data_IF_331648831248
#
_entry.id   IF_331648831248
#
_cell.length_a   1.000
_cell.length_b   1.000
_cell.length_c   1.000
_cell.angle_alpha   90.00
_cell.angle_beta   90.00
_cell.angle_gamma   90.00
#
_symmetry.space_group_name_H-M   'P 1'
#
loop_
_entity.id
_entity.type
_entity.pdbx_description
1 polymer ?
#
# COMPACT_ATOMS: atom_id res chain seq x y z
N UNK A 1 -43.73 14.46 -46.36
CA UNK A 1 -42.23 13.98 -45.92
C UNK A 1 -42.54 12.84 -45.56
N UNK A 2 -41.77 11.86 -46.62
CA UNK A 2 -41.60 10.48 -46.44
C UNK A 2 -41.12 9.97 -45.53
N UNK A 3 -41.75 8.75 -44.74
CA UNK A 3 -41.38 8.19 -43.68
C UNK A 3 -40.26 7.50 -43.89
N UNK A 4 -39.94 7.06 -44.61
CA UNK A 4 -38.24 6.41 -45.07
C UNK A 4 -37.47 7.53 -44.91
N UNK A 5 -37.39 8.45 -45.48
CA UNK A 5 -36.54 10.01 -45.22
C UNK A 5 -35.90 9.92 -43.70
N UNK A 6 -37.22 10.02 -42.51
CA UNK A 6 -37.23 10.46 -41.38
C UNK A 6 -35.93 9.01 -40.81
N UNK A 7 -36.47 7.57 -41.39
CA UNK A 7 -35.65 6.98 -40.88
C UNK A 7 -34.12 6.83 -41.00
N UNK A 8 -34.13 7.12 -42.40
CA UNK A 8 -32.39 7.26 -43.16
C UNK A 8 -31.41 8.35 -42.41
N UNK A 9 -32.14 9.34 -41.66
CA UNK A 9 -31.69 10.90 -41.16
C UNK A 9 -31.53 10.41 -39.55
N UNK A 10 -32.52 9.24 -38.95
CA UNK A 10 -32.00 8.91 -37.71
C UNK A 10 -31.19 8.44 -37.74
N UNK A 11 -30.85 7.23 -38.42
CA UNK A 11 -29.70 5.75 -38.60
C UNK A 11 -28.54 6.68 -38.50
N UNK A 12 -28.38 7.33 -39.55
CA UNK A 12 -27.12 8.07 -40.50
C UNK A 12 -27.00 9.16 -38.55
N UNK A 13 -27.40 9.81 -38.10
CA UNK A 13 -27.14 10.71 -36.74
C UNK A 13 -26.89 9.73 -35.74
N UNK A 14 -27.40 8.26 -35.12
CA UNK A 14 -26.98 7.22 -34.66
C UNK A 14 -25.70 7.05 -34.72
N UNK A 15 -24.80 6.75 -35.87
CA UNK A 15 -23.79 6.02 -36.14
C UNK A 15 -23.16 7.09 -36.21
N UNK A 16 -23.47 8.41 -36.38
CA UNK A 16 -22.39 9.97 -36.46
C UNK A 16 -22.15 9.40 -35.07
N UNK A 17 -23.09 9.46 -34.26
CA UNK A 17 -23.10 9.67 -32.72
C UNK A 17 -22.30 8.32 -32.63
N UNK A 18 -21.99 7.51 -32.78
CA UNK A 18 -21.50 6.28 -32.50
C UNK A 18 -19.83 6.26 -32.70
N UNK A 19 -19.95 7.03 -33.94
CA UNK A 19 -18.42 7.09 -34.74
C UNK A 19 -18.11 8.80 -33.67
N UNK A 20 -18.52 9.10 -33.21
CA UNK A 20 -17.69 10.35 -32.74
C UNK A 20 -17.52 9.94 -31.37
N UNK A 21 -18.03 9.04 -30.64
CA UNK A 21 -18.06 8.75 -29.37
C UNK A 21 -16.49 7.23 -29.24
N UNK A 22 -16.62 7.08 -30.49
CA UNK A 22 -15.00 5.89 -30.98
C UNK A 22 -14.08 7.05 -31.39
N UNK A 23 -14.23 7.90 -31.88
CA UNK A 23 -13.16 8.96 -32.16
C UNK A 23 -12.56 9.78 -31.28
N UNK A 24 -13.43 10.17 -30.34
CA UNK A 24 -13.26 11.11 -29.05
C UNK A 24 -12.10 9.86 -28.11
N UNK A 25 -12.07 8.85 -28.18
CA UNK A 25 -10.84 8.56 -26.97
C UNK A 25 -10.56 8.51 -25.83
N UNK A 26 -11.90 9.57 -25.14
CA UNK A 26 -11.64 10.42 -24.09
C UNK A 26 -12.29 9.40 -22.87
N UNK A 27 -10.93 8.90 -22.09
CA UNK A 27 -11.66 8.09 -20.85
C UNK A 27 -11.51 6.32 -20.98
N UNK A 28 -11.13 6.15 -22.44
CA UNK A 28 -11.21 4.83 -22.38
C UNK A 28 -9.59 4.25 -21.62
N UNK A 29 -8.54 4.81 -22.36
CA UNK A 29 -7.20 4.42 -21.39
C UNK A 29 -7.19 5.20 -19.53
N UNK A 30 -7.87 5.25 -19.14
CA UNK A 30 -7.94 6.47 -18.40
C UNK A 30 -8.01 5.38 -17.24
N UNK A 31 -9.42 3.94 -17.38
CA UNK A 31 -8.72 3.23 -16.27
C UNK A 31 -7.49 2.30 -15.88
N UNK A 32 -7.40 1.65 -17.26
CA UNK A 32 -6.00 0.87 -17.43
C UNK A 32 -4.71 1.69 -16.76
N UNK A 33 -4.59 2.86 -17.35
CA UNK A 33 -3.34 3.65 -16.45
C UNK A 33 -3.61 4.48 -15.29
N UNK A 34 -4.90 4.51 -14.51
CA UNK A 34 -4.82 4.77 -13.03
C UNK A 34 -4.72 3.10 -12.34
N UNK A 35 -4.97 1.85 -13.34
CA UNK A 35 -4.55 0.45 -12.51
C UNK A 35 -3.28 0.37 -12.52
N UNK A 36 -2.27 0.96 -14.14
CA UNK A 36 -1.26 0.60 -13.75
C UNK A 36 -0.59 1.84 -12.41
N UNK A 37 -0.87 2.58 -12.41
CA UNK A 37 -0.41 3.39 -11.33
C UNK A 37 -0.47 3.13 -9.93
N UNK A 38 -1.94 2.43 -9.57
CA UNK A 38 -2.14 1.79 -8.23
C UNK A 38 -0.89 0.41 -7.86
N UNK A 39 -0.85 -0.04 -9.49
CA UNK A 39 0.57 -1.01 -9.37
C UNK A 39 1.66 -0.35 -8.72
N UNK A 40 1.72 0.52 -9.54
CA UNK A 40 3.29 1.42 -9.35
C UNK A 40 3.76 1.39 -8.05
N UNK A 41 2.63 2.13 -7.88
CA UNK A 41 2.54 2.87 -6.11
C UNK A 41 2.57 1.91 -5.17
N UNK A 42 2.16 0.61 -5.53
CA UNK A 42 1.85 -0.57 -4.38
C UNK A 42 3.56 -1.28 -4.59
N UNK A 43 4.18 -1.34 -5.37
CA UNK A 43 5.24 -2.01 -5.37
C UNK A 43 6.36 -0.73 -4.29
N UNK A 44 5.85 0.58 -4.86
CA UNK A 44 6.68 1.63 -4.21
C UNK A 44 6.77 1.33 -2.57
N UNK A 45 5.54 0.30 -2.14
CA UNK A 45 5.52 0.32 -0.72
C UNK A 45 5.82 -1.03 -0.28
N UNK A 46 5.87 -1.84 -1.06
CA UNK A 46 6.95 -2.89 -0.90
C UNK A 46 8.13 -2.79 -0.87
N UNK A 47 8.70 -2.10 -2.07
CA UNK A 47 10.25 -1.95 -1.90
C UNK A 47 10.23 -1.28 -0.27
N UNK A 48 10.07 -0.41 0.31
CA UNK A 48 10.27 0.28 1.40
C UNK A 48 10.37 -0.55 2.52
N UNK A 49 9.18 -1.51 2.79
CA UNK A 49 9.26 -2.81 3.55
C UNK A 49 10.11 -3.80 3.43
N UNK A 50 10.41 -3.88 2.12
CA UNK A 50 11.58 -4.56 2.12
C UNK A 50 12.64 -4.01 2.83
N UNK A 51 13.01 -3.05 2.11
CA UNK A 51 14.23 -2.16 2.77
C UNK A 51 14.78 -2.24 4.31
N UNK A 52 13.01 -2.11 5.06
CA UNK A 52 13.16 -2.32 6.45
C UNK A 52 13.63 -3.62 7.26
N UNK A 53 13.09 -4.87 6.11
CA UNK A 53 13.11 -6.23 6.74
C UNK A 53 14.86 -6.19 6.53
N UNK A 54 15.14 -5.74 5.23
CA UNK A 54 17.02 -5.78 5.34
C UNK A 54 17.81 -5.30 5.92
N UNK A 55 17.39 -4.55 6.34
CA UNK A 55 18.27 -3.78 7.94
C UNK A 55 18.25 -4.19 9.32
N UNK A 56 17.47 -5.34 9.40
CA UNK A 56 17.26 -6.24 10.60
C UNK A 56 18.06 -6.86 11.23
N UNK A 57 18.45 -7.67 10.06
CA UNK A 57 19.92 -8.81 10.70
C UNK A 57 21.19 -7.74 11.07
N UNK A 58 21.14 -6.68 10.70
CA UNK A 58 22.27 -6.23 10.97
C UNK A 58 22.10 -5.44 12.27
N UNK A 59 20.83 -4.76 12.35
CA UNK A 59 20.54 -4.59 13.68
C UNK A 59 20.78 -5.48 14.97
N UNK A 60 19.85 -6.63 14.63
CA UNK A 60 19.57 -7.49 15.27
C UNK A 60 21.31 -8.34 15.77
N UNK A 61 22.74 -8.41 15.10
CA UNK A 61 23.94 -8.54 15.07
C UNK A 61 24.42 -7.56 16.09
N UNK A 62 24.31 -6.27 15.80
CA UNK A 62 24.60 -5.22 16.82
C UNK A 62 24.12 -5.42 17.84
N UNK A 63 23.38 -5.64 17.97
CA UNK A 63 22.05 -5.39 19.70
C UNK A 63 22.98 -6.67 20.54
N UNK A 64 23.49 -7.98 19.62
CA UNK A 64 23.41 -9.43 20.11
C UNK A 64 24.99 -8.95 20.60
N UNK A 65 25.93 -8.14 20.64
CA UNK A 65 27.09 -7.68 20.76
C UNK A 65 27.30 -7.02 21.93
N UNK A 66 25.82 -6.27 22.63
CA UNK A 66 26.11 -5.75 23.73
C UNK A 66 25.19 -6.37 24.70
N UNK A 67 24.13 -6.86 24.34
CA UNK A 67 23.16 -6.82 25.12
C UNK A 67 22.60 -8.60 24.95
N UNK A 68 23.51 -9.90 24.89
CA UNK A 68 23.32 -11.12 24.85
C UNK A 68 22.23 -12.16 25.79
N UNK A 69 22.17 -11.08 26.89
CA UNK A 69 20.54 -11.63 27.64
C UNK A 69 19.76 -11.40 27.02
N UNK A 70 19.04 -10.29 26.17
CA UNK A 70 18.19 -10.23 25.58
C UNK A 70 16.99 -10.99 24.26
N UNK A 71 17.62 -12.41 24.76
CA UNK A 71 17.58 -13.54 23.64
C UNK A 71 15.98 -13.69 23.15
N UNK A 72 15.20 -13.51 24.06
CA UNK A 72 13.58 -13.40 23.78
C UNK A 72 13.12 -12.07 23.18
N UNK A 73 13.96 -11.17 23.66
CA UNK A 73 13.87 -9.90 22.52
C UNK A 73 14.44 -9.66 21.60
N UNK A 74 15.44 -10.54 20.85
CA UNK A 74 15.68 -10.58 19.17
C UNK A 74 15.24 -11.98 18.72
N UNK A 75 14.46 -12.84 19.24
CA UNK A 75 14.00 -13.79 18.60
C UNK A 75 12.64 -12.88 18.40
N UNK A 76 12.20 -12.89 18.90
CA UNK A 76 10.68 -12.23 18.33
C UNK A 76 10.81 -10.72 17.77
N UNK A 77 11.70 -10.35 17.28
CA UNK A 77 12.23 -9.15 16.10
C UNK A 77 12.76 -10.68 15.00
N UNK A 78 13.59 -11.43 14.90
CA UNK A 78 13.78 -12.54 13.86
C UNK A 78 12.23 -13.09 12.98
N UNK A 79 11.22 -13.44 14.28
CA UNK A 79 9.91 -14.24 14.16
C UNK A 79 9.32 -12.93 13.24
N UNK A 80 8.95 -11.83 14.06
CA UNK A 80 8.30 -10.68 12.89
C UNK A 80 8.78 -10.22 11.84
N UNK A 81 10.08 -10.36 11.57
CA UNK A 81 11.17 -9.68 10.59
C UNK A 81 10.41 -11.34 9.45
N UNK A 82 10.64 -12.24 9.79
CA UNK A 82 10.59 -13.35 8.98
C UNK A 82 8.97 -13.17 8.34
N UNK A 83 7.84 -13.43 9.74
CA UNK A 83 6.42 -13.38 9.04
C UNK A 83 6.25 -12.18 8.07
N UNK A 84 6.66 -11.03 8.54
CA UNK A 84 6.92 -9.65 7.67
C UNK A 84 7.23 -10.20 6.18
N UNK A 85 8.14 -10.72 5.73
CA UNK A 85 8.57 -11.03 4.14
C UNK A 85 8.41 -12.35 4.11
N UNK A 86 7.55 -13.16 4.76
CA UNK A 86 6.85 -14.82 4.28
C UNK A 86 5.52 -14.53 3.44
N UNK A 87 4.64 -13.14 3.61
CA UNK A 87 3.77 -13.07 2.88
C UNK A 87 4.22 -12.51 1.24
N UNK A 88 4.08 -13.19 0.63
CA UNK A 88 4.50 -12.91 -0.86
C UNK A 88 3.29 -12.02 -1.49
N UNK A 89 3.66 -10.87 -1.57
CA UNK A 89 2.48 -9.71 -2.38
C UNK A 89 2.76 -9.80 -3.97
N UNK A 90 2.12 -10.54 -4.41
CA UNK A 90 2.21 -10.38 -5.67
C UNK A 90 1.20 -8.83 -6.56
N UNK A 91 1.20 -8.72 -7.63
CA UNK A 91 0.41 -7.71 -8.18
C UNK A 91 -1.10 -7.77 -8.09
N UNK A 92 -1.31 -8.91 -7.71
CA UNK A 92 -2.98 -9.52 -7.54
C UNK A 92 -3.26 -9.47 -5.98
N UNK A 93 -2.21 -8.90 -5.08
CA UNK A 93 -2.92 -8.99 -3.91
C UNK A 93 -4.24 -7.98 -3.34
N UNK A 94 -3.57 -6.55 -4.47
CA UNK A 94 -4.16 -6.03 -4.64
C UNK A 94 -6.09 -5.89 -4.50
N UNK A 95 -6.44 -7.06 -5.29
CA UNK A 95 -7.45 -7.69 -5.49
C UNK A 95 -8.41 -8.68 -4.58
N UNK A 96 -7.20 -8.97 -3.40
CA UNK A 96 -7.26 -9.65 -2.33
C UNK A 96 -7.43 -8.94 -0.36
N UNK A 97 -8.68 -8.79 -0.94
CA UNK A 97 -8.77 -7.64 0.68
C UNK A 97 -7.77 -8.50 1.97
N UNK A 98 -8.14 -9.87 1.79
CA UNK A 98 -7.67 -10.66 3.16
C UNK A 98 -5.69 -10.58 3.07
N UNK A 99 -5.77 -11.02 1.71
CA UNK A 99 -3.99 -10.70 1.84
C UNK A 99 -3.47 -9.46 2.45
N UNK A 100 -3.94 -8.35 1.85
CA UNK A 100 -3.37 -6.98 2.45
C UNK A 100 -3.78 -6.92 3.50
N UNK A 101 -4.50 -7.15 4.23
CA UNK A 101 -4.71 -7.23 5.84
C UNK A 101 -3.93 -7.77 6.93
N UNK A 102 -3.56 -9.51 6.01
CA UNK A 102 -2.45 -10.08 6.76
C UNK A 102 -0.93 -9.66 6.39
N UNK A 103 -0.93 -9.07 5.63
CA UNK A 103 0.50 -8.04 4.95
C UNK A 103 0.48 -7.06 6.10
N UNK A 104 -0.31 -6.20 6.54
CA UNK A 104 -0.06 -5.35 7.15
C UNK A 104 -0.29 -5.41 8.82
N UNK A 105 -0.85 -6.63 9.38
CA UNK A 105 -0.85 -7.00 10.50
C UNK A 105 0.53 -7.23 10.60
N UNK A 106 1.01 -8.39 9.43
CA UNK A 106 2.53 -8.46 9.77
C UNK A 106 3.88 -7.58 10.03
N UNK A 107 3.21 -6.60 9.01
CA UNK A 107 3.70 -5.25 9.15
C UNK A 107 3.98 -4.39 10.75
N UNK A 108 2.88 -4.78 11.35
CA UNK A 108 2.41 -3.97 12.65
C UNK A 108 2.86 -4.74 13.99
N UNK A 109 3.02 -6.08 13.81
CA UNK A 109 3.93 -6.84 14.35
C UNK A 109 5.27 -6.50 14.53
N UNK A 110 5.79 -6.37 13.33
CA UNK A 110 7.47 -6.01 13.22
C UNK A 110 7.85 -4.71 13.25
N UNK A 111 6.90 -3.09 13.48
CA UNK A 111 6.66 -2.04 14.07
C UNK A 111 7.00 -2.64 15.65
N UNK A 112 5.76 -3.21 15.77
CA UNK A 112 6.02 -3.43 17.72
C UNK A 112 7.10 -4.26 18.59
N UNK A 113 7.33 -5.14 17.36
CA UNK A 113 9.09 -5.50 18.10
C UNK A 113 10.20 -4.83 18.00
N UNK A 114 10.09 -3.85 17.00
CA UNK A 114 11.24 -3.03 16.79
C UNK A 114 11.21 -2.03 17.83
N UNK A 115 9.97 -1.52 18.54
CA UNK A 115 9.25 -0.52 19.16
C UNK A 115 10.18 -0.72 20.69
N UNK A 116 9.67 -2.20 20.92
CA UNK A 116 10.32 -3.48 22.24
C UNK A 116 12.04 -2.80 21.98
N UNK A 117 12.59 -3.79 21.15
CA UNK A 117 13.88 -3.44 21.08
C UNK A 117 14.60 -1.87 21.13
N UNK A 118 13.98 -0.79 21.02
CA UNK A 118 14.04 0.37 21.09
C UNK A 118 14.16 0.36 22.49
N UNK A 119 13.36 -0.05 23.38
CA UNK A 119 13.01 0.11 24.89
C UNK A 119 14.21 -0.46 25.51
N UNK A 120 14.32 -1.61 24.83
CA UNK A 120 15.55 -2.83 25.45
C UNK A 120 17.16 -1.75 25.50
N UNK A 121 17.44 -1.39 24.65
CA UNK A 121 18.61 -0.24 23.83
C UNK A 121 18.91 0.52 24.62
N UNK A 122 17.76 1.25 25.31
CA UNK A 122 17.79 2.20 26.82
C UNK A 122 18.72 1.57 28.10
N UNK A 123 18.50 0.47 27.98
CA UNK A 123 18.81 -0.06 29.25
C UNK A 123 20.53 -0.56 29.15
N UNK A 124 21.12 0.15 27.88
CA UNK A 124 22.13 -0.69 27.63
C UNK A 124 23.32 0.86 27.13
N UNK A 125 23.86 1.39 27.96
CA UNK A 125 24.35 2.76 27.48
C UNK A 125 25.44 2.70 26.38
N UNK A 126 26.45 1.56 26.61
CA UNK A 126 27.52 1.25 25.48
C UNK A 126 26.81 1.08 23.77
N UNK A 127 25.50 0.15 23.97
CA UNK A 127 24.47 -0.21 22.83
C UNK A 127 24.24 1.51 22.07
N UNK A 128 23.31 2.14 23.30
CA UNK A 128 22.99 3.54 22.86
C UNK A 128 24.04 4.36 22.51
N UNK A 129 25.30 3.90 22.76
CA UNK A 129 26.86 5.17 22.23
C UNK A 129 27.09 4.86 20.89
N UNK A 130 26.63 3.57 20.64
CA UNK A 130 27.47 2.65 19.38
C UNK A 130 27.09 3.47 18.11
N UNK A 131 27.78 4.02 17.55
CA UNK A 131 27.46 4.44 15.97
C UNK A 131 27.27 3.77 15.11
N UNK A 132 27.27 2.43 15.10
CA UNK A 132 26.49 1.41 14.07
C UNK A 132 25.10 1.51 14.48
N UNK A 133 24.76 1.39 15.89
CA UNK A 133 23.21 1.69 16.22
C UNK A 133 22.75 2.59 15.85
N UNK A 134 23.36 3.43 16.26
CA UNK A 134 22.76 4.55 16.45
C UNK A 134 22.55 5.03 14.38
N UNK A 135 23.11 4.53 13.35
CA UNK A 135 23.16 4.85 12.07
C UNK A 135 22.09 4.12 11.96
N UNK A 136 21.92 2.32 12.27
CA UNK A 136 20.74 1.53 12.10
C UNK A 136 19.29 2.22 12.19
N UNK A 137 19.52 2.63 13.60
CA UNK A 137 18.56 3.37 13.76
C UNK A 137 17.56 4.76 13.16
N UNK A 138 18.51 5.53 12.96
CA UNK A 138 18.48 6.81 11.66
C UNK A 138 17.71 6.25 10.40
N UNK A 139 18.32 5.01 9.73
CA UNK A 139 18.12 4.63 8.93
C UNK A 139 16.68 3.90 8.59
N UNK A 140 16.15 3.31 9.85
CA UNK A 140 14.82 2.62 10.03
C UNK A 140 13.97 3.48 10.27
N UNK A 141 14.67 4.55 11.01
CA UNK A 141 13.13 5.88 10.82
C UNK A 141 13.00 6.40 9.57
N UNK A 142 14.32 6.47 8.87
CA UNK A 142 14.37 6.99 7.55
C UNK A 142 13.18 6.63 6.50
N UNK A 143 13.44 4.89 7.18
CA UNK A 143 12.29 4.04 6.09
C UNK A 143 11.32 4.49 6.68
N UNK A 144 10.48 4.19 7.92
CA UNK A 144 9.17 4.37 8.25
C UNK A 144 8.79 5.94 7.66
N UNK A 145 9.14 6.60 7.76
CA UNK A 145 8.86 8.05 7.32
C UNK A 145 8.71 7.82 5.48
N UNK A 146 9.46 6.94 4.86
CA UNK A 146 9.36 6.72 3.45
C UNK A 146 7.85 5.68 3.24
N UNK A 147 8.04 4.65 4.29
CA UNK A 147 6.53 3.99 4.09
C UNK A 147 5.49 4.76 4.69
N UNK A 148 5.79 5.76 5.26
CA UNK A 148 4.28 6.33 5.61
C UNK A 148 3.66 7.31 4.05
N UNK A 149 4.48 8.07 3.52
CA UNK A 149 4.69 8.53 2.24
C UNK A 149 4.27 7.43 1.24
N UNK A 150 4.73 6.44 1.35
CA UNK A 150 4.59 5.43 0.02
C UNK A 150 3.28 4.95 0.06
N UNK A 151 2.67 4.82 1.10
CA UNK A 151 1.30 4.50 1.46
C UNK A 151 0.03 5.04 1.35
N UNK A 152 0.81 6.31 2.03
CA UNK A 152 -0.41 8.04 1.19
C UNK A 152 -0.47 8.14 0.09
N UNK A 153 0.62 7.89 -1.00
CA UNK A 153 0.75 7.57 -2.07
C UNK A 153 -0.04 6.61 -3.00
N UNK A 154 -0.24 5.18 -2.50
CA UNK A 154 -0.59 4.25 -2.70
C UNK A 154 -2.38 4.41 -2.26
N UNK A 155 -2.81 4.97 -1.15
CA UNK A 155 -3.59 5.20 -1.17
C UNK A 155 -4.86 6.20 -1.89
N UNK A 156 -3.64 7.51 -2.34
CA UNK A 156 -4.41 8.64 -3.70
C UNK A 156 -4.38 7.56 -4.58
N UNK A 157 -3.36 6.95 -5.47
CA UNK A 157 -3.72 5.75 -6.53
C UNK A 157 -4.89 5.36 -6.47
N UNK A 158 -4.97 4.22 -5.33
CA UNK A 158 -6.57 3.37 -5.20
C UNK A 158 -7.74 4.34 -5.54
N UNK A 159 -7.39 5.47 -4.52
CA UNK A 159 -9.07 6.43 -4.70
C UNK A 159 -9.09 6.90 -5.98
N UNK A 160 -8.30 7.20 -6.84
CA UNK A 160 -8.27 7.82 -8.22
C UNK A 160 -8.92 6.84 -9.07
N UNK A 161 -8.75 5.54 -8.87
CA UNK A 161 -8.93 4.67 -9.62
C UNK A 161 -10.00 3.84 -9.82
N UNK A 162 -9.93 3.95 -8.18
CA UNK A 162 -11.76 3.56 -7.26
C UNK A 162 -12.79 4.69 -7.73
N UNK A 163 -12.54 5.92 -7.88
CA UNK A 163 -13.16 7.04 -8.41
C UNK A 163 -13.78 7.17 -9.23
N UNK A 164 -12.64 6.96 -10.76
CA UNK A 164 -12.79 6.46 -11.84
C UNK A 164 -13.69 5.24 -12.08
N UNK A 165 -13.83 4.55 -11.91
CA UNK A 165 -14.65 3.14 -12.00
C UNK A 165 -15.88 3.21 -11.30
N UNK A 166 -15.99 4.28 -10.64
CA UNK A 166 -17.63 4.35 -9.88
C UNK A 166 -18.23 5.48 -9.95
N UNK A 167 -17.71 6.51 -10.79
CA UNK A 167 -18.36 7.83 -11.52
C UNK A 167 -18.69 7.70 -12.54
N UNK A 168 -19.56 8.77 -13.54
CA UNK A 168 -20.27 8.77 -14.60
C UNK A 168 -18.88 9.93 -15.36
N UNK A 169 -18.03 9.35 -16.35
CA UNK A 169 -18.29 8.65 -17.27
C UNK A 169 -18.01 7.17 -17.06
N UNK A 170 -16.62 7.09 -16.37
CA UNK A 170 -15.38 6.27 -16.20
C UNK A 170 -16.61 4.33 -16.05
N UNK A 171 -17.36 4.90 -14.92
CA UNK A 171 -18.08 3.82 -15.21
C UNK A 171 -18.59 2.57 -15.87
N UNK A 172 -19.00 3.62 -17.06
CA UNK A 172 -19.73 3.14 -18.66
C UNK A 172 -18.39 2.66 -19.16
N UNK A 173 -17.10 3.00 -19.31
CA UNK A 173 -16.14 2.15 -19.95
C UNK A 173 -15.75 1.41 -19.19
N UNK A 174 -15.57 1.33 -17.34
CA UNK A 174 -15.66 -0.11 -17.17
C UNK A 174 -16.41 -1.16 -17.28
N UNK A 175 -17.74 -0.83 -16.87
CA UNK A 175 -18.78 -1.53 -17.28
C UNK A 175 -18.97 -2.80 -18.78
N UNK A 176 -18.56 -1.53 -20.01
CA UNK A 176 -18.43 -2.42 -21.06
C UNK A 176 -17.04 -3.02 -21.99
N UNK A 177 -15.96 -2.40 -21.35
CA UNK A 177 -14.62 -2.59 -21.62
C UNK A 177 -14.07 -3.63 -20.22
N UNK A 178 -13.81 -2.91 -19.48
CA UNK A 178 -12.87 -3.66 -18.03
C UNK A 178 -13.73 -4.01 -16.36
N UNK A 179 -14.63 -4.78 -17.43
CA UNK A 179 -15.55 -5.22 -16.47
C UNK A 179 -14.91 -6.44 -15.05
N UNK A 180 -13.66 -7.19 -15.68
CA UNK A 180 -13.12 -7.63 -14.96
C UNK A 180 -11.55 -7.00 -13.96
N UNK A 181 -11.63 -5.59 -13.96
CA UNK A 181 -11.23 -5.20 -13.18
C UNK A 181 -11.94 -4.67 -11.56
N UNK A 182 -11.34 -5.21 -10.35
CA UNK A 182 -12.47 -5.04 -9.24
C UNK A 182 -11.85 -3.86 -8.65
N UNK A 183 -12.74 -3.09 -7.95
CA UNK A 183 -12.33 -2.60 -6.72
C UNK A 183 -11.45 -2.92 -6.27
N UNK A 184 -9.96 -1.53 -5.90
CA UNK A 184 -8.89 -2.13 -4.86
C UNK A 184 -9.01 -1.64 -3.85
N UNK A 185 -8.48 -2.53 -2.70
CA UNK A 185 -8.26 -2.55 -1.48
C UNK A 185 -7.34 -1.41 -1.47
N UNK A 186 -7.06 -0.87 -0.04
CA UNK A 186 -6.52 0.27 0.31
C UNK A 186 -6.05 0.15 1.39
N UNK A 187 -4.71 0.23 2.25
CA UNK A 187 -4.37 0.43 4.35
C UNK A 187 -5.68 1.09 4.57
N UNK A 188 -6.07 0.57 6.11
CA UNK A 188 -6.88 1.68 6.72
C UNK A 188 -5.64 3.04 7.32
N UNK A 189 -6.49 4.36 7.30
CA UNK A 189 -5.71 4.96 7.68
C UNK A 189 -5.91 5.62 9.15
N UNK A 190 -6.51 4.42 9.78
CA UNK A 190 -7.12 4.65 11.11
C UNK A 190 -6.72 3.24 11.78
N UNK A 191 -5.32 3.41 12.97
CA UNK A 191 -4.96 2.17 13.77
C UNK A 191 -7.01 1.50 14.14
N UNK A 192 -6.70 0.56 14.48
CA UNK A 192 -7.68 -0.51 15.45
C UNK A 192 -7.88 0.63 16.35
N UNK A 193 -8.70 1.72 16.85
CA UNK A 193 -8.34 2.05 18.30
C UNK A 193 -8.51 3.56 18.17
N UNK A 194 -7.63 4.17 17.16
CA UNK A 194 -7.78 5.30 16.78
C UNK A 194 -9.35 6.59 17.31
N UNK A 195 -10.45 5.81 17.26
CA UNK A 195 -11.24 6.48 17.56
C UNK A 195 -11.51 6.71 19.37
N UNK A 196 -10.37 6.03 19.74
CA UNK A 196 -10.66 5.65 21.12
C UNK A 196 -9.20 6.86 21.85
N UNK A 197 -9.57 7.92 22.64
CA UNK A 197 -9.04 8.88 22.56
C UNK A 197 -7.65 7.88 24.33
N UNK A 198 -6.47 8.23 24.38
CA UNK A 198 -6.12 7.73 25.29
C UNK A 198 -6.35 8.37 26.67
N UNK A 199 -7.20 7.24 27.95
CA UNK A 199 -7.93 7.69 28.99
C UNK A 199 -6.50 8.05 29.55
N UNK A 200 -5.54 9.20 29.98
CA UNK A 200 -4.83 9.97 30.88
C UNK A 200 -5.40 9.50 32.32
N UNK A 201 -4.97 8.68 32.75
CA UNK A 201 -5.18 8.62 34.44
C UNK A 201 -4.07 8.79 35.39
N UNK A 202 -4.35 9.90 35.98
CA UNK A 202 -3.27 10.84 37.04
C UNK A 202 -3.65 9.96 38.66
#
# INVERSE_FOLDING_TARGET
>A
MNVQQRYRSAWQMTVLLVLGSVLAGCGINTIPTLDEQAKAAWSQVQNQYQRRADLIPNLVETVKGYAQHEQDTLTAVIEARAKATSIQVDANTLDNPEKLKQFQQAQDQLSGALSRLMVVSERYPDLKANQNFLALQSQLEGTENRIAVARRDFILAVQKYNTEIRTFPGRLWHTVMYSNLPLRETFEATSPDADKAPQVKF
#
